data_IF_339204527649
#
_entry.id   IF_339204527649
#
_cell.length_a   1.000
_cell.length_b   1.000
_cell.length_c   1.000
_cell.angle_alpha   90.00
_cell.angle_beta   90.00
_cell.angle_gamma   90.00
#
_symmetry.space_group_name_H-M   'P 1'
#
loop_
_entity.id
_entity.type
_entity.pdbx_description
1 polymer ?
#
# COMPACT_ATOMS: atom_id res chain seq x y z
N UNK A 1 2.42 37.91 26.21
CA UNK A 1 1.04 37.40 26.20
C UNK A 1 1.21 37.04 24.87
N UNK A 2 1.15 35.72 24.31
CA UNK A 2 1.10 34.19 23.07
C UNK A 2 -0.48 34.57 22.91
N UNK A 3 -1.61 34.56 21.91
CA UNK A 3 -2.43 34.44 22.05
C UNK A 3 -2.34 32.98 21.04
N UNK A 4 -2.63 32.45 21.89
CA UNK A 4 -3.10 30.44 21.59
C UNK A 4 -4.53 30.88 21.11
N UNK A 5 -4.15 31.48 19.54
CA UNK A 5 -5.00 30.43 18.36
C UNK A 5 -6.04 29.29 18.69
N UNK A 6 -6.80 28.99 19.74
CA UNK A 6 -7.65 28.06 19.43
C UNK A 6 -7.46 27.47 18.14
N UNK A 7 -7.38 26.45 17.82
CA UNK A 7 -8.20 25.63 16.01
C UNK A 7 -9.02 25.25 16.58
N UNK A 8 -10.47 25.81 16.25
CA UNK A 8 -11.39 25.68 16.64
C UNK A 8 -11.95 25.13 15.38
N UNK A 9 -11.64 23.49 15.23
CA UNK A 9 -11.94 22.00 14.06
C UNK A 9 -13.83 23.08 13.88
N UNK A 10 -13.98 23.44 12.72
CA UNK A 10 -14.98 24.08 12.47
C UNK A 10 -16.06 22.52 12.25
N UNK A 11 -17.50 22.67 12.11
CA UNK A 11 -18.49 21.36 11.41
C UNK A 11 -18.25 21.22 10.25
N UNK A 12 -17.92 21.98 9.38
CA UNK A 12 -17.70 21.82 8.19
C UNK A 12 -16.62 21.43 7.71
N UNK A 13 -15.36 21.04 8.22
CA UNK A 13 -14.07 20.36 8.74
C UNK A 13 -14.24 19.11 8.79
N UNK A 14 -15.20 18.84 9.75
CA UNK A 14 -15.30 17.82 10.33
C UNK A 14 -16.47 16.84 9.27
N UNK A 15 -17.61 17.45 8.55
CA UNK A 15 -18.52 16.88 7.48
C UNK A 15 -17.14 16.73 6.13
N UNK A 16 -16.56 17.26 6.13
CA UNK A 16 -15.35 17.21 4.63
C UNK A 16 -14.40 15.89 4.71
N UNK A 17 -13.81 15.83 6.29
CA UNK A 17 -13.26 14.83 6.50
C UNK A 17 -14.13 12.87 6.54
N UNK A 18 -15.21 13.23 6.97
CA UNK A 18 -15.82 11.99 7.53
C UNK A 18 -16.47 11.70 5.74
N UNK A 19 -16.52 12.88 5.02
CA UNK A 19 -17.27 12.46 3.62
C UNK A 19 -16.09 11.87 2.47
N UNK A 20 -15.00 12.19 2.76
CA UNK A 20 -13.88 11.41 2.02
C UNK A 20 -13.61 10.61 2.46
N UNK A 21 -13.46 10.20 3.64
CA UNK A 21 -13.27 8.50 4.26
C UNK A 21 -14.20 7.78 3.79
N UNK A 22 -15.41 7.94 4.38
CA UNK A 22 -16.06 7.44 3.43
C UNK A 22 -16.45 6.97 1.85
N UNK A 23 -15.91 8.06 0.83
CA UNK A 23 -15.93 7.83 -0.31
C UNK A 23 -14.62 7.23 -0.69
N UNK A 24 -13.70 7.37 0.72
CA UNK A 24 -12.18 6.62 0.10
C UNK A 24 -12.77 5.42 0.20
N UNK A 25 -13.00 5.06 1.68
CA UNK A 25 -13.52 3.28 2.02
C UNK A 25 -14.13 2.54 0.81
N UNK A 26 -15.64 3.27 0.31
CA UNK A 26 -16.41 2.55 -0.78
C UNK A 26 -15.32 2.77 -1.83
N UNK A 27 -14.38 3.37 -2.24
CA UNK A 27 -13.69 3.44 -3.83
C UNK A 27 -12.62 2.18 -3.15
N UNK A 28 -11.81 2.09 -2.29
CA UNK A 28 -11.03 1.30 -2.29
C UNK A 28 -11.64 -0.08 -2.20
N UNK A 29 -13.07 -0.06 -1.74
CA UNK A 29 -13.81 -1.51 -1.85
C UNK A 29 -14.23 -2.00 -2.67
N UNK A 30 -14.53 -0.70 -3.55
CA UNK A 30 -15.11 -1.14 -5.28
C UNK A 30 -13.92 -1.62 -5.80
N UNK A 31 -13.03 -0.99 -5.97
CA UNK A 31 -11.49 -1.69 -6.30
C UNK A 31 -11.19 -2.78 -6.33
N UNK A 32 -11.07 -3.39 -4.99
CA UNK A 32 -10.87 -4.73 -4.72
C UNK A 32 -12.18 -5.87 -5.04
N UNK A 33 -13.38 -5.51 -5.34
CA UNK A 33 -14.43 -6.26 -5.47
C UNK A 33 -14.39 -6.25 -7.28
N UNK A 34 -13.85 -5.32 -7.65
CA UNK A 34 -13.22 -5.21 -9.24
C UNK A 34 -12.22 -6.13 -9.64
N UNK A 35 -11.10 -6.31 -8.63
CA UNK A 35 -10.13 -6.95 -8.21
C UNK A 35 -10.53 -8.81 -8.70
N UNK A 36 -11.46 -9.04 -7.38
CA UNK A 36 -11.89 -10.09 -6.80
C UNK A 36 -12.88 -10.87 -8.53
N UNK A 37 -13.52 -9.90 -9.24
CA UNK A 37 -14.75 -9.87 -9.91
C UNK A 37 -13.42 -10.53 -11.12
N UNK A 38 -12.30 -9.65 -11.24
CA UNK A 38 -11.11 -10.01 -12.52
C UNK A 38 -10.43 -11.17 -12.58
N UNK A 39 -9.91 -11.75 -11.65
CA UNK A 39 -9.91 -12.91 -10.91
C UNK A 39 -10.53 -14.16 -11.93
N UNK A 40 -12.17 -14.17 -11.76
CA UNK A 40 -12.51 -15.37 -12.69
C UNK A 40 -12.58 -14.67 -14.06
N UNK A 41 -12.72 -15.44 -14.73
CA UNK A 41 -12.43 -16.04 -15.98
C UNK A 41 -13.91 -15.01 -16.69
N UNK A 42 -14.83 -14.63 -16.11
CA UNK A 42 -16.22 -14.10 -16.57
C UNK A 42 -16.20 -12.77 -16.99
N UNK A 43 -14.22 -11.99 -16.97
CA UNK A 43 -14.04 -10.48 -17.80
C UNK A 43 -13.24 -10.67 -18.62
N UNK A 44 -13.00 -10.34 -19.47
CA UNK A 44 -11.66 -10.60 -20.96
C UNK A 44 -10.44 -10.15 -20.51
N UNK A 45 -9.31 -10.67 -20.38
CA UNK A 45 -8.21 -10.27 -19.90
C UNK A 45 -7.88 -9.03 -21.20
N UNK A 46 -8.40 -9.16 -22.33
CA UNK A 46 -7.97 -7.84 -23.47
C UNK A 46 -8.27 -6.94 -23.05
N UNK A 47 -7.15 -6.08 -22.53
CA UNK A 47 -7.63 -4.71 -22.97
C UNK A 47 -7.62 -4.08 -21.06
N UNK A 48 -7.45 -5.10 -20.50
CA UNK A 48 -7.19 -4.67 -18.86
C UNK A 48 -5.93 -3.88 -18.51
N UNK A 49 -5.22 -3.64 -19.57
CA UNK A 49 -4.26 -2.70 -18.59
C UNK A 49 -3.15 -3.16 -18.29
N UNK A 50 -2.46 -2.72 -17.04
CA UNK A 50 -1.22 -2.65 -16.48
C UNK A 50 -2.22 -4.35 -15.43
N UNK A 51 -3.15 -4.58 -15.21
CA UNK A 51 -3.59 -5.55 -14.39
C UNK A 51 -3.20 -7.18 -15.32
N UNK A 52 -2.82 -7.06 -16.87
CA UNK A 52 -2.60 -8.24 -17.23
C UNK A 52 -1.16 -8.57 -17.55
N UNK A 53 -0.48 -7.35 -17.26
CA UNK A 53 1.16 -7.68 -16.97
C UNK A 53 2.12 -7.13 -15.93
N UNK A 54 3.33 -8.67 -15.38
CA UNK A 54 3.92 -8.03 -14.36
C UNK A 54 5.82 -7.56 -15.01
N UNK A 55 6.01 -7.10 -14.26
CA UNK A 55 7.43 -6.31 -14.85
C UNK A 55 8.32 -6.95 -14.21
N UNK A 56 9.58 -7.76 -14.68
CA UNK A 56 10.27 -8.80 -14.06
C UNK A 56 11.81 -8.29 -14.39
N UNK A 57 12.51 -7.98 -13.82
CA UNK A 57 14.16 -8.83 -14.22
C UNK A 57 14.87 -9.32 -14.89
N UNK A 58 15.20 -9.19 -16.40
CA UNK A 58 15.67 -9.67 -17.31
C UNK A 58 16.50 -10.75 -17.03
N UNK A 59 16.56 -11.92 -17.50
CA UNK A 59 17.46 -12.86 -16.74
C UNK A 59 18.99 -12.70 -18.08
N UNK A 60 19.56 -13.55 -16.78
CA UNK A 60 21.00 -12.89 -17.90
C UNK A 60 21.28 -13.73 -18.91
N UNK A 61 21.52 -13.44 -20.09
CA UNK A 61 22.25 -14.10 -21.54
C UNK A 61 21.21 -13.51 -22.59
N UNK A 62 19.81 -12.74 -21.88
CA UNK A 62 19.06 -12.55 -22.69
C UNK A 62 19.54 -11.14 -23.78
N UNK A 63 19.87 -11.25 -24.87
CA UNK A 63 20.03 -9.86 -25.49
C UNK A 63 19.73 -8.55 -25.30
N UNK A 64 20.48 -7.53 -24.86
CA UNK A 64 19.47 -6.01 -24.69
C UNK A 64 19.28 -5.43 -25.57
N UNK A 65 17.70 -5.21 -25.95
CA UNK A 65 17.29 -4.17 -27.15
C UNK A 65 18.08 -3.33 -27.14
N UNK A 66 18.63 -3.06 -28.50
CA UNK A 66 19.05 -1.64 -28.36
C UNK A 66 18.29 -0.64 -28.72
N UNK A 67 18.62 -0.06 -27.58
CA UNK A 67 17.74 1.99 -27.54
C UNK A 67 17.93 2.89 -28.32
N UNK A 68 17.40 2.78 -29.16
CA UNK A 68 17.99 3.47 -30.38
C UNK A 68 17.17 5.08 -30.16
N UNK A 69 17.55 5.63 -28.98
CA UNK A 69 17.13 7.06 -28.53
C UNK A 69 18.14 8.31 -28.90
N UNK A 70 17.74 9.02 -29.57
CA UNK A 70 18.46 9.82 -30.29
C UNK A 70 18.60 10.99 -28.88
N UNK A 71 20.28 11.36 -28.54
CA UNK A 71 20.35 12.30 -27.21
C UNK A 71 20.75 13.30 -28.37
N UNK A 72 20.72 14.44 -27.60
CA UNK A 72 20.52 16.19 -27.98
C UNK A 72 21.76 16.42 -27.89
N UNK A 73 23.17 15.46 -27.55
CA UNK A 73 24.31 15.87 -26.71
C UNK A 73 23.51 16.57 -25.55
N UNK A 74 24.66 16.60 -24.63
CA UNK A 74 26.11 16.09 -24.18
C UNK A 74 25.92 15.35 -23.03
N UNK A 75 26.78 14.06 -22.49
CA UNK A 75 27.00 13.82 -21.68
C UNK A 75 26.38 12.58 -21.02
N UNK A 76 25.15 12.36 -21.78
CA UNK A 76 23.83 11.42 -21.01
C UNK A 76 24.24 9.81 -22.06
N UNK A 77 24.18 9.10 -20.55
CA UNK A 77 24.08 7.56 -21.57
C UNK A 77 22.93 6.96 -21.02
N UNK A 78 21.59 6.48 -22.67
CA UNK A 78 20.39 6.26 -21.94
C UNK A 78 20.87 4.59 -22.14
N UNK A 79 20.49 3.53 -21.06
CA UNK A 79 20.47 2.42 -20.53
C UNK A 79 19.16 1.68 -20.34
N UNK A 80 18.89 0.61 -21.14
CA UNK A 80 17.85 0.18 -20.47
C UNK A 80 18.00 -0.22 -18.69
N UNK A 81 16.53 -0.46 -18.60
CA UNK A 81 16.57 -0.61 -16.74
C UNK A 81 16.88 -1.87 -16.34
N UNK A 82 17.29 -2.83 -17.30
CA UNK A 82 17.68 -4.30 -16.82
C UNK A 82 16.07 -4.72 -16.93
N UNK A 83 15.04 -4.04 -17.00
CA UNK A 83 13.84 -5.05 -16.82
C UNK A 83 13.00 -5.41 -18.07
N UNK A 84 11.72 -6.18 -17.98
CA UNK A 84 10.97 -6.95 -18.98
C UNK A 84 9.57 -7.15 -18.65
N UNK A 85 8.74 -6.83 -19.70
CA UNK A 85 7.50 -6.77 -19.15
C UNK A 85 6.72 -7.97 -19.94
N UNK A 86 6.14 -8.78 -19.02
CA UNK A 86 5.54 -10.20 -19.61
C UNK A 86 3.83 -10.27 -19.48
N UNK A 87 3.71 -10.26 -20.65
CA UNK A 87 2.04 -9.48 -20.83
C UNK A 87 1.10 -11.23 -21.28
N UNK A 88 0.38 -11.04 -20.12
CA UNK A 88 -0.88 -12.42 -20.32
C UNK A 88 -2.21 -12.02 -21.04
N UNK A 89 -2.06 -12.74 -22.25
CA UNK A 89 -3.19 -12.29 -23.31
C UNK A 89 -4.49 -13.34 -22.97
N UNK A 90 -4.46 -14.67 -22.51
CA UNK A 90 -5.06 -15.47 -21.73
C UNK A 90 -4.52 -15.93 -20.53
N UNK A 91 -4.24 -15.42 -19.40
CA UNK A 91 -4.11 -16.08 -18.33
C UNK A 91 -5.39 -16.94 -17.69
N UNK A 92 -5.05 -17.75 -17.24
CA UNK A 92 -5.78 -18.88 -16.43
C UNK A 92 -5.85 -17.97 -15.12
N UNK A 93 -7.01 -18.72 -14.27
CA UNK A 93 -7.55 -17.95 -12.98
C UNK A 93 -6.06 -18.02 -11.65
N UNK A 94 -5.15 -18.93 -12.30
CA UNK A 94 -4.49 -19.13 -10.87
C UNK A 94 -3.48 -17.91 -11.30
N UNK A 95 -3.13 -17.55 -12.46
CA UNK A 95 -2.10 -16.57 -13.09
C UNK A 95 -2.40 -15.34 -12.86
N UNK A 96 -4.28 -15.24 -13.17
CA UNK A 96 -4.83 -14.07 -12.83
C UNK A 96 -5.02 -13.69 -10.89
N UNK A 97 -5.04 -14.39 -10.34
CA UNK A 97 -4.73 -14.21 -9.27
C UNK A 97 -3.62 -13.96 -8.61
N UNK A 98 -2.50 -14.82 -8.93
CA UNK A 98 -1.11 -14.38 -8.79
C UNK A 98 -0.78 -12.92 -9.10
N UNK A 99 -1.17 -12.28 -10.51
CA UNK A 99 -1.29 -10.74 -10.70
C UNK A 99 -2.02 -9.80 -10.09
N UNK A 100 -2.75 -9.83 -9.69
CA UNK A 100 -3.69 -8.92 -8.84
C UNK A 100 -3.38 -9.26 -7.08
N UNK A 101 -2.98 -10.61 -6.51
CA UNK A 101 -2.62 -11.01 -5.44
C UNK A 101 -1.77 -9.64 -4.23
N UNK A 102 -0.74 -9.28 -4.93
CA UNK A 102 -0.60 -8.02 -4.25
C UNK A 102 -1.24 -6.81 -3.99
N UNK A 103 -2.35 -6.72 -5.01
CA UNK A 103 -3.12 -5.20 -5.08
C UNK A 103 -4.04 -5.29 -4.27
N UNK A 104 -4.92 -6.50 -4.25
CA UNK A 104 -5.31 -7.04 -2.88
C UNK A 104 -5.11 -6.87 -1.76
N UNK A 105 -4.10 -7.37 -1.10
CA UNK A 105 -3.06 -7.34 -0.06
C UNK A 105 -3.26 -5.91 0.27
N UNK A 106 -2.40 -5.04 -0.79
CA UNK A 106 -2.90 -3.39 -0.78
C UNK A 106 -4.37 -3.10 -0.13
N UNK A 107 -5.29 -2.82 -0.96
CA UNK A 107 -6.47 -3.01 -0.44
C UNK A 107 -6.82 -3.14 0.54
N UNK A 108 -6.72 -4.18 1.34
CA UNK A 108 -7.29 -4.94 2.48
C UNK A 108 -6.46 -4.00 3.62
N UNK A 109 -4.86 -3.77 3.15
CA UNK A 109 -3.96 -2.95 4.37
C UNK A 109 -4.71 -1.51 4.57
N UNK A 110 -4.98 -1.10 3.21
CA UNK A 110 -5.89 0.28 3.19
C UNK A 110 -6.87 0.63 3.95
N UNK A 111 -8.07 -0.86 3.71
CA UNK A 111 -8.81 -0.46 4.14
C UNK A 111 -9.46 -1.00 5.79
N UNK A 112 -8.45 -1.28 6.13
CA UNK A 112 -8.32 -1.59 7.57
C UNK A 112 -7.66 -0.38 8.01
N UNK A 113 -7.00 0.38 7.65
CA UNK A 113 -6.19 1.80 7.95
C UNK A 113 -7.94 3.19 8.16
N UNK A 114 -7.91 3.01 6.47
CA UNK A 114 -9.48 3.93 6.87
C UNK A 114 -10.43 3.78 7.48
N UNK A 115 -11.02 2.26 8.02
CA UNK A 115 -11.50 2.11 8.90
C UNK A 115 -11.26 2.23 10.36
N UNK A 116 -10.09 2.41 10.78
CA UNK A 116 -9.52 2.57 11.62
C UNK A 116 -9.58 4.28 12.30
N UNK A 117 -9.11 4.67 11.17
CA UNK A 117 -8.51 6.17 11.05
C UNK A 117 -10.51 6.86 11.42
N UNK A 118 -11.28 6.45 10.37
CA UNK A 118 -13.13 6.72 10.80
C UNK A 118 -13.31 6.45 11.89
N UNK A 119 -13.08 5.19 12.64
CA UNK A 119 -13.34 5.36 13.97
C UNK A 119 -12.73 6.21 15.01
N UNK A 120 -11.28 6.44 14.57
CA UNK A 120 -10.89 7.82 15.45
C UNK A 120 -10.83 8.71 15.42
N UNK A 121 -11.69 8.93 14.06
CA UNK A 121 -12.24 10.63 13.88
C UNK A 121 -13.50 10.64 14.53
N UNK A 122 -14.31 9.70 14.37
CA UNK A 122 -15.61 9.60 15.10
C UNK A 122 -16.00 9.63 16.52
N UNK A 123 -14.65 8.90 17.23
CA UNK A 123 -14.60 9.08 18.91
C UNK A 123 -14.14 10.35 19.04
N UNK A 124 -13.38 11.20 18.16
CA UNK A 124 -12.92 12.38 18.52
C UNK A 124 -14.16 13.53 18.53
N UNK A 125 -15.26 13.25 17.64
CA UNK A 125 -15.83 13.93 17.50
C UNK A 125 -17.03 14.36 18.55
N UNK A 126 -16.64 13.02 19.39
CA UNK A 126 -17.66 12.77 20.69
C UNK A 126 -17.31 13.28 21.90
N UNK A 127 -15.59 13.78 21.82
CA UNK A 127 -14.98 14.51 22.90
C UNK A 127 -14.40 13.64 23.90
N UNK A 128 -13.78 12.70 22.90
CA UNK A 128 -13.03 11.34 23.71
C UNK A 128 -12.11 11.22 22.74
N UNK A 129 -10.91 11.79 22.65
CA UNK A 129 -9.77 11.94 22.23
C UNK A 129 -8.80 10.54 23.19
N UNK A 130 -8.81 10.35 24.02
CA UNK A 130 -8.12 9.76 25.30
C UNK A 130 -9.01 8.74 25.86
N UNK A 131 -9.19 7.67 24.71
CA UNK A 131 -9.72 6.64 25.53
C UNK A 131 -8.56 5.18 24.99
N UNK A 132 -8.82 4.09 25.59
CA UNK A 132 -7.99 3.11 25.46
C UNK A 132 -8.09 2.28 24.17
N UNK A 133 -9.54 2.36 23.30
CA UNK A 133 -10.00 2.14 22.33
C UNK A 133 -9.29 3.10 21.64
N UNK A 134 -9.20 4.50 21.34
CA UNK A 134 -8.22 5.00 20.59
C UNK A 134 -6.74 4.53 20.03
N UNK A 135 -5.97 4.36 21.85
CA UNK A 135 -4.96 4.19 21.31
C UNK A 135 -4.87 2.66 20.89
N UNK A 136 -5.72 1.69 20.32
CA UNK A 136 -5.28 0.61 20.18
C UNK A 136 -5.68 0.84 18.47
N UNK A 137 -6.68 1.56 18.21
CA UNK A 137 -6.74 1.73 17.34
C UNK A 137 -5.61 2.61 15.88
N UNK A 138 -5.00 3.45 16.58
CA UNK A 138 -3.70 3.85 16.31
C UNK A 138 -2.18 3.10 16.38
N UNK A 139 -2.41 1.63 16.89
CA UNK A 139 -1.45 0.55 17.02
C UNK A 139 -1.60 -0.11 16.35
N UNK A 140 -3.24 -0.51 15.34
CA UNK A 140 -3.51 -1.07 14.17
C UNK A 140 -3.03 -0.78 13.13
N UNK A 141 -3.23 0.93 13.13
CA UNK A 141 -2.76 1.28 11.80
C UNK A 141 -1.19 1.48 11.89
N UNK A 142 -0.70 1.55 12.76
CA UNK A 142 0.89 1.21 13.10
C UNK A 142 1.28 0.22 12.41
N UNK A 143 0.87 -0.81 12.90
CA UNK A 143 1.35 -2.25 12.75
C UNK A 143 0.58 -2.73 10.75
N UNK A 144 -0.68 -1.82 10.72
CA UNK A 144 -1.02 -2.48 9.47
C UNK A 144 0.00 -1.64 8.15
N UNK A 145 0.61 -0.75 8.74
CA UNK A 145 1.66 -0.07 7.97
C UNK A 145 3.13 -0.28 7.74
N UNK A 146 3.63 -0.72 9.07
CA UNK A 146 4.59 -1.62 9.23
C UNK A 146 5.06 -2.81 8.38
N UNK A 147 3.61 -3.89 8.74
CA UNK A 147 3.49 -5.23 7.83
C UNK A 147 3.50 -4.98 6.44
N UNK A 148 2.53 -4.21 5.80
CA UNK A 148 2.52 -3.70 4.60
C UNK A 148 3.60 -2.90 3.65
N UNK A 149 4.35 -2.66 4.38
CA UNK A 149 5.50 -2.13 3.60
C UNK A 149 6.57 -3.00 3.72
N UNK A 150 6.66 -4.14 4.20
CA UNK A 150 7.03 -5.12 4.35
C UNK A 150 6.72 -6.49 3.48
N UNK A 151 5.15 -7.04 3.97
CA UNK A 151 4.49 -7.88 2.87
C UNK A 151 4.28 -7.71 1.77
N UNK A 152 3.70 -6.50 1.57
CA UNK A 152 3.65 -5.61 -0.14
C UNK A 152 4.49 -6.60 -1.24
N UNK A 153 5.83 -5.67 -1.00
CA UNK A 153 6.59 -5.72 -1.57
C UNK A 153 7.22 -7.63 -1.90
N UNK A 154 7.03 -8.09 -0.57
CA UNK A 154 7.75 -9.83 -0.76
C UNK A 154 6.60 -10.19 -1.24
N UNK A 155 5.30 -10.06 -1.53
CA UNK A 155 4.08 -10.98 -2.07
C UNK A 155 4.38 -10.54 -3.62
N UNK A 156 4.48 -9.39 -3.68
CA UNK A 156 5.14 -8.72 -5.89
C UNK A 156 6.13 -9.66 -6.21
N UNK A 157 7.14 -9.91 -4.99
CA UNK A 157 8.57 -10.33 -5.40
C UNK A 157 8.01 -12.20 -5.62
N UNK A 158 7.18 -12.53 -5.07
CA UNK A 158 7.14 -13.83 -4.49
C UNK A 158 6.01 -14.33 -6.20
N UNK A 159 4.59 -13.52 -5.88
CA UNK A 159 4.08 -13.53 -7.11
C UNK A 159 4.62 -13.66 -8.70
N UNK A 160 5.10 -12.27 -8.88
CA UNK A 160 6.15 -11.97 -10.27
C UNK A 160 7.20 -13.76 -10.28
N UNK A 161 7.63 -13.70 -9.40
CA UNK A 161 8.70 -15.37 -9.38
C UNK A 161 8.26 -16.11 -9.99
N UNK A 162 6.80 -16.44 -9.61
CA UNK A 162 5.78 -17.75 -9.60
C UNK A 162 5.58 -17.48 -11.31
N UNK A 163 5.02 -16.24 -11.63
CA UNK A 163 4.39 -15.86 -12.96
C UNK A 163 5.62 -16.39 -14.20
N UNK A 164 6.55 -15.57 -13.94
CA UNK A 164 7.98 -15.85 -14.69
C UNK A 164 8.63 -17.16 -14.76
N UNK A 165 8.22 -18.29 -13.49
CA UNK A 165 8.72 -19.41 -14.11
C UNK A 165 7.71 -20.51 -14.89
N UNK A 166 6.59 -19.81 -15.00
CA UNK A 166 5.60 -20.10 -15.44
C UNK A 166 5.30 -20.19 -17.08
N UNK A 167 6.07 -18.69 -17.11
CA UNK A 167 5.77 -17.47 -18.93
C UNK A 167 6.82 -18.49 -19.40
N UNK A 168 8.29 -18.34 -19.04
CA UNK A 168 9.88 -18.64 -19.83
C UNK A 168 10.37 -19.36 -19.52
N UNK A 169 10.78 -20.35 -20.47
CA UNK A 169 11.38 -21.75 -20.54
C UNK A 169 12.87 -21.69 -20.12
N UNK A 170 13.05 -21.25 -19.28
CA UNK A 170 14.22 -20.59 -18.14
C UNK A 170 14.90 -21.88 -17.03
N UNK A 171 16.01 -22.40 -17.39
CA UNK A 171 16.41 -23.18 -16.05
C UNK A 171 17.46 -22.51 -15.22
N UNK A 172 17.76 -21.20 -15.29
CA UNK A 172 18.11 -19.91 -14.50
C UNK A 172 17.16 -19.83 -13.38
N UNK A 173 16.43 -20.64 -12.23
CA UNK A 173 16.03 -19.79 -11.28
C UNK A 173 16.43 -18.71 -10.42
N UNK A 174 16.58 -17.57 -10.95
CA UNK A 174 17.41 -16.22 -10.07
C UNK A 174 16.32 -16.15 -9.25
N UNK A 175 16.80 -16.42 -8.03
CA UNK A 175 15.46 -15.50 -7.17
C UNK A 175 15.64 -13.65 -6.71
N UNK A 176 15.10 -12.96 -7.42
CA UNK A 176 15.81 -11.31 -7.88
C UNK A 176 14.77 -11.11 -6.80
N UNK A 177 15.44 -10.36 -5.68
CA UNK A 177 14.82 -9.67 -4.28
C UNK A 177 15.07 -8.48 -4.40
N UNK A 178 14.46 -7.51 -4.50
CA UNK A 178 15.06 -6.09 -4.37
C UNK A 178 14.60 -5.69 -2.96
N UNK A 179 15.99 -5.51 -2.05
CA UNK A 179 15.52 -5.24 -0.80
C UNK A 179 14.96 -3.69 -0.60
N UNK A 180 15.58 -2.58 -1.47
CA UNK A 180 15.99 -0.93 -1.33
C UNK A 180 15.87 -0.32 -2.79
N UNK A 181 14.56 0.50 -2.76
CA UNK A 181 14.50 0.75 -4.40
C UNK A 181 13.14 0.72 -5.04
N UNK A 182 12.87 0.70 -6.45
CA UNK A 182 11.27 0.51 -7.10
C UNK A 182 10.68 -0.99 -7.11
N UNK A 183 9.61 -1.13 -6.33
CA UNK A 183 8.97 -2.72 -6.21
C UNK A 183 10.06 -3.21 -4.70
N UNK A 184 10.75 -2.43 -4.17
CA UNK A 184 11.69 -2.35 -2.68
C UNK A 184 10.59 -2.76 -1.31
N UNK A 185 11.18 -2.87 -0.11
CA UNK A 185 11.14 -2.25 1.14
C UNK A 185 11.23 -0.12 1.08
N UNK A 186 10.14 0.05 1.11
CA UNK A 186 10.07 1.73 1.17
C UNK A 186 10.69 2.27 2.55
N UNK A 187 11.70 2.24 3.05
CA UNK A 187 12.23 3.12 4.77
C UNK A 187 11.31 4.28 5.08
N UNK A 188 10.85 5.21 4.18
CA UNK A 188 9.49 5.92 4.23
C UNK A 188 8.77 5.15 4.96
N UNK A 189 8.12 4.59 4.59
CA UNK A 189 7.41 3.59 4.75
C UNK A 189 6.98 3.02 6.26
N UNK A 190 8.06 2.19 6.62
CA UNK A 190 9.08 1.61 7.77
C UNK A 190 8.87 2.76 8.78
N UNK A 191 9.55 3.92 8.69
CA UNK A 191 9.92 4.95 10.13
C UNK A 191 8.38 5.50 9.63
N UNK A 192 6.99 5.68 8.84
CA UNK A 192 6.14 6.57 9.18
C UNK A 192 5.30 5.20 9.99
N UNK A 193 5.55 4.13 9.89
CA UNK A 193 4.77 3.18 10.97
C UNK A 193 5.55 3.01 12.27
N UNK A 194 6.60 3.46 12.14
CA UNK A 194 6.83 3.55 13.76
C UNK A 194 6.60 4.75 14.21
N UNK A 195 6.67 5.91 13.60
CA UNK A 195 6.39 7.21 14.30
C UNK A 195 4.56 7.13 14.48
N UNK A 196 3.60 6.42 13.75
CA UNK A 196 2.71 6.05 14.22
C UNK A 196 2.52 5.15 15.54
N UNK A 197 3.50 4.09 15.94
CA UNK A 197 3.80 3.72 16.66
C UNK A 197 3.88 4.26 17.82
N UNK A 198 4.64 5.35 18.01
CA UNK A 198 5.41 6.17 18.71
C UNK A 198 3.78 7.18 18.91
N UNK A 199 3.15 7.25 18.46
CA UNK A 199 2.31 8.17 18.77
C UNK A 199 1.02 7.77 19.38
N UNK A 200 0.94 5.95 18.64
CA UNK A 200 -0.11 5.18 19.88
C UNK A 200 0.22 5.48 21.29
N UNK A 201 1.30 5.23 21.17
CA UNK A 201 2.15 4.97 22.51
C UNK A 201 1.67 6.54 23.77
N UNK A 202 1.74 7.54 22.82
CA UNK A 202 1.02 9.22 23.12
C UNK A 202 0.31 8.91 23.81
N UNK A 203 -0.87 8.18 22.68
CA UNK A 203 -2.65 8.01 23.13
C UNK A 203 -2.78 7.12 23.95
N UNK A 204 -1.78 6.09 24.36
CA UNK A 204 -1.73 5.32 25.70
C UNK A 204 -1.38 5.74 26.91
N UNK A 205 -0.28 6.74 26.85
CA UNK A 205 0.03 7.52 28.09
C UNK A 205 -1.02 9.11 28.64
N UNK A 206 -1.83 9.51 27.46
CA UNK A 206 -2.25 10.32 27.60
C UNK A 206 -4.00 9.73 28.47
N UNK A 207 -4.55 8.63 27.90
CA UNK A 207 -5.19 7.89 28.48
C UNK A 207 -5.54 7.35 30.06
N UNK A 208 -4.29 7.20 30.34
CA UNK A 208 -3.50 6.84 31.57
C UNK A 208 -3.43 8.49 32.50
N UNK A 209 -3.51 8.99 32.03
CA UNK A 209 -3.13 10.97 32.57
C UNK A 209 -4.71 11.12 33.07
N UNK A 210 -5.59 10.95 32.07
CA UNK A 210 -7.22 10.92 32.41
C UNK A 210 -7.42 9.85 33.36
N UNK A 211 -7.28 8.86 33.78
CA UNK A 211 -8.10 8.20 34.53
C UNK A 211 -7.04 8.61 35.63
N UNK A 212 -5.94 9.14 35.56
CA UNK A 212 -5.12 9.56 37.47
C UNK A 212 -5.60 10.87 37.75
N UNK A 213 -6.18 11.75 36.92
CA UNK A 213 -7.21 12.95 36.79
C UNK A 213 -8.44 12.82 37.29
N UNK A 214 -9.32 11.94 37.25
CA UNK A 214 -10.75 11.85 37.26
C UNK A 214 -10.58 10.85 38.80
N UNK A 215 -9.35 10.29 39.18
CA UNK A 215 -9.52 9.45 40.22
C UNK A 215 -9.42 10.56 41.76
N UNK A 216 -9.11 11.91 40.68
CA UNK A 216 -8.51 12.87 42.27
C UNK A 216 -10.00 13.50 42.78
N UNK A 217 -10.61 13.32 41.99
CA UNK A 217 -11.91 14.52 42.20
C UNK A 217 -12.52 13.56 43.34
#
# INVERSE_FOLDING_TARGET
MGVLTSLRWSKPDNLIAHVVLVVSIVGTGLLGLFQLVWITPLLSAGGAGPMNTVTVFRPDGVPEPRVAAATSGQDVTVTGTGQMVIEFHEPTTLERFLLVAPALLGVVATLVVLVMVHRLITSLDRGEPFVPANARRVYVIALTVLIGSVALPMVATVCGNALRAGALESDAFAFHFVVFGEGGISPALLFTGFLLAALAEVFRRGTRLRADVEGLV
#
